data_IF_250250619554
#
_entry.id   IF_250250619554
#
_cell.length_a   1.000
_cell.length_b   1.000
_cell.length_c   1.000
_cell.angle_alpha   90.00
_cell.angle_beta   90.00
_cell.angle_gamma   90.00
#
_symmetry.space_group_name_H-M   'P 1'
#
loop_
_entity.id
_entity.type
_entity.pdbx_description
1 polymer ?
#
# COMPACT_ATOMS: atom_id res chain seq x y z
N UNK A 1 1.13 5.67 6.44
CA UNK A 1 -0.15 5.91 7.97
C UNK A 1 -0.08 7.30 8.40
N UNK A 2 -0.61 8.50 7.90
CA UNK A 2 -0.59 9.93 8.47
C UNK A 2 -1.44 9.78 9.82
N UNK A 3 -2.21 8.76 10.16
CA UNK A 3 -2.90 8.11 11.35
C UNK A 3 -2.24 7.35 12.57
N UNK A 4 -1.07 7.03 11.53
CA UNK A 4 -0.25 6.13 12.98
C UNK A 4 0.84 6.81 13.87
N UNK A 5 0.95 6.23 15.22
CA UNK A 5 1.22 6.17 16.14
C UNK A 5 2.99 6.85 15.76
N UNK A 6 3.73 6.52 15.02
CA UNK A 6 5.23 6.85 14.55
C UNK A 6 4.95 7.72 13.32
N UNK A 7 3.70 8.35 12.88
CA UNK A 7 3.84 9.59 11.77
C UNK A 7 4.96 10.37 12.27
N UNK A 8 5.30 10.87 12.89
CA UNK A 8 5.84 12.18 13.62
C UNK A 8 7.69 11.24 13.15
N UNK A 9 7.34 10.35 13.44
CA UNK A 9 9.04 9.56 13.64
C UNK A 9 9.39 9.64 12.27
N UNK A 10 8.19 8.92 11.58
CA UNK A 10 8.53 8.56 10.29
C UNK A 10 8.81 10.24 9.00
N UNK A 11 8.47 11.11 9.62
CA UNK A 11 8.46 12.36 8.91
C UNK A 11 10.08 12.76 9.10
N UNK A 12 10.35 12.77 10.26
CA UNK A 12 11.78 12.91 10.42
C UNK A 12 12.45 11.81 9.68
N UNK A 13 12.23 10.41 10.02
CA UNK A 13 13.40 10.03 8.67
C UNK A 13 13.38 9.74 7.49
N UNK A 14 11.99 10.38 7.08
CA UNK A 14 12.21 10.45 5.24
C UNK A 14 12.56 12.12 4.68
N UNK A 15 12.59 13.05 5.88
CA UNK A 15 13.65 14.07 5.64
C UNK A 15 15.24 14.06 5.34
N UNK A 16 15.49 13.05 6.55
CA UNK A 16 17.03 12.84 6.47
C UNK A 16 17.55 11.12 5.65
N UNK A 17 16.75 10.55 4.73
CA UNK A 17 16.55 9.91 3.92
C UNK A 17 15.32 10.16 2.41
N UNK A 18 16.41 11.48 1.80
CA UNK A 18 15.34 12.22 0.65
C UNK A 18 15.54 11.29 -0.43
N UNK A 19 16.27 9.89 -1.09
CA UNK A 19 16.26 9.31 -1.83
C UNK A 19 15.05 8.11 -1.53
N UNK A 20 14.40 7.85 -0.51
CA UNK A 20 13.55 7.33 -0.46
C UNK A 20 12.16 7.78 -0.95
N UNK A 21 11.82 7.41 -1.76
CA UNK A 21 10.04 8.29 -2.16
C UNK A 21 9.04 7.72 -1.20
N UNK A 22 8.42 8.72 -0.79
CA UNK A 22 7.33 8.84 0.15
C UNK A 22 6.06 8.38 -0.50
N UNK A 23 4.97 7.73 0.03
CA UNK A 23 3.66 7.38 -0.48
C UNK A 23 2.81 7.94 0.66
N UNK A 24 1.29 8.28 0.26
CA UNK A 24 0.36 7.82 1.12
C UNK A 24 -0.70 7.22 1.46
N UNK A 25 -0.06 6.24 2.34
CA UNK A 25 -0.52 5.01 2.83
C UNK A 25 -2.30 5.35 3.54
N UNK A 26 -3.62 5.70 2.83
CA UNK A 26 -4.59 5.69 3.65
C UNK A 26 -4.76 4.59 4.31
N UNK A 27 -5.52 5.06 5.63
CA UNK A 27 -6.07 4.19 6.67
C UNK A 27 -7.32 4.57 6.79
N UNK A 28 -7.86 3.59 6.67
CA UNK A 28 -9.29 3.71 7.49
C UNK A 28 -10.31 2.59 7.84
N UNK A 29 -9.30 2.02 8.38
CA UNK A 29 -9.16 0.98 9.00
C UNK A 29 -7.97 0.72 10.24
N UNK A 30 -8.64 -0.06 11.35
CA UNK A 30 -7.92 -0.44 12.15
C UNK A 30 -6.64 0.68 12.86
N UNK A 31 -7.13 1.96 12.58
CA UNK A 31 -6.56 3.15 13.15
C UNK A 31 -6.97 4.29 13.91
N UNK A 32 -6.89 5.00 13.95
CA UNK A 32 -7.63 6.16 14.95
C UNK A 32 -8.04 7.34 13.56
N UNK A 33 -9.42 7.89 13.51
CA UNK A 33 -9.39 8.87 12.39
C UNK A 33 -8.57 10.23 12.69
N UNK A 34 -8.31 10.84 11.55
CA UNK A 34 -7.45 12.54 11.48
C UNK A 34 -8.54 13.67 11.81
N UNK A 35 -9.51 13.23 10.94
CA UNK A 35 -10.86 13.90 10.83
C UNK A 35 -11.84 14.05 11.91
N UNK A 36 -12.59 15.19 12.68
CA UNK A 36 -13.51 15.03 13.36
C UNK A 36 -14.85 14.48 12.89
N UNK A 37 -14.95 14.14 11.23
CA UNK A 37 -16.07 13.98 10.83
C UNK A 37 -16.07 12.47 11.53
N UNK A 38 -15.42 11.93 12.25
CA UNK A 38 -15.30 9.85 12.25
C UNK A 38 -15.50 9.92 13.57
N UNK A 39 -15.75 9.30 14.49
CA UNK A 39 -15.59 8.98 15.76
C UNK A 39 -14.73 7.95 15.87
N UNK A 40 -14.39 7.01 15.07
CA UNK A 40 -13.91 5.47 15.21
C UNK A 40 -13.65 5.41 13.22
N UNK A 41 -12.61 4.65 13.43
CA UNK A 41 -12.25 3.94 11.83
C UNK A 41 -12.56 2.17 12.13
N UNK A 42 -13.41 1.52 11.35
CA UNK A 42 -13.74 -0.01 11.70
C UNK A 42 -12.29 -0.52 11.25
N UNK A 43 -12.29 -2.17 12.35
CA UNK A 43 -11.57 -3.38 12.56
C UNK A 43 -10.59 -3.67 11.52
N UNK A 44 -11.52 -3.42 9.94
CA UNK A 44 -11.20 -3.90 8.97
C UNK A 44 -11.60 -3.84 8.20
N UNK A 45 -11.50 -4.10 6.59
CA UNK A 45 -12.14 -3.67 5.04
C UNK A 45 -13.58 -4.54 5.31
N UNK A 46 -13.90 -6.05 5.78
CA UNK A 46 -15.02 -6.59 6.21
C UNK A 46 -16.04 -5.39 6.71
N UNK A 47 -15.63 -4.96 7.63
CA UNK A 47 -16.29 -4.34 9.03
C UNK A 47 -16.60 -3.10 8.17
N UNK A 48 -15.51 -2.26 7.42
CA UNK A 48 -15.97 -1.33 7.08
C UNK A 48 -16.93 -1.63 5.48
N UNK A 49 -16.63 -2.48 4.86
CA UNK A 49 -18.44 -2.57 3.83
C UNK A 49 -19.14 -3.04 4.54
N UNK A 50 -19.67 -3.29 5.56
CA UNK A 50 -20.61 -3.38 6.55
C UNK A 50 -21.09 -2.13 6.89
N UNK A 51 -20.41 -1.32 7.15
CA UNK A 51 -20.57 0.12 7.87
C UNK A 51 -21.58 1.35 7.03
N UNK A 52 -20.48 0.69 5.56
CA UNK A 52 -21.36 1.07 4.08
C UNK A 52 -22.09 0.65 4.11
N UNK A 53 -22.62 -0.32 3.59
CA UNK A 53 -23.56 -0.64 3.19
C UNK A 53 -24.99 -0.66 4.59
N UNK A 54 -24.98 -0.60 5.45
CA UNK A 54 -25.58 -0.45 6.88
C UNK A 54 -25.98 1.33 7.56
N UNK A 55 -25.18 2.34 6.43
CA UNK A 55 -25.26 3.18 6.54
C UNK A 55 -24.67 4.01 8.05
N UNK A 56 -24.06 3.47 8.82
CA UNK A 56 -23.30 3.51 10.11
C UNK A 56 -22.08 4.60 9.75
N UNK A 57 -21.51 4.20 8.17
CA UNK A 57 -20.73 5.51 8.29
C UNK A 57 -20.70 5.68 6.80
N UNK A 58 -21.00 7.43 7.09
CA UNK A 58 -21.30 8.24 5.38
C UNK A 58 -19.92 8.28 4.49
N UNK A 59 -20.19 7.82 3.24
CA UNK A 59 -19.10 8.02 2.54
C UNK A 59 -18.34 9.58 2.42
N UNK A 60 -18.74 10.40 2.56
CA UNK A 60 -18.72 11.72 2.38
C UNK A 60 -17.96 12.09 3.98
N UNK A 61 -17.99 11.59 5.04
CA UNK A 61 -16.91 11.79 6.17
C UNK A 61 -15.52 10.90 5.91
N UNK A 62 -16.00 9.29 4.66
CA UNK A 62 -14.43 8.87 5.24
C UNK A 62 -13.68 9.58 3.85
N UNK A 63 -14.35 10.11 2.29
CA UNK A 63 -14.09 11.23 1.91
C UNK A 63 -13.14 12.24 2.55
N UNK A 64 -13.79 12.87 3.50
CA UNK A 64 -13.03 13.94 4.22
C UNK A 64 -11.93 13.56 5.22
N UNK A 65 -12.07 11.87 5.76
CA UNK A 65 -10.71 11.52 6.25
C UNK A 65 -10.05 11.59 5.61
N UNK A 66 -10.35 10.96 4.47
CA UNK A 66 -9.09 11.01 3.37
C UNK A 66 -8.31 12.16 2.67
N UNK A 67 -9.05 13.23 2.92
CA UNK A 67 -7.91 14.55 2.44
C UNK A 67 -7.44 14.96 3.88
N UNK A 68 -8.28 15.01 4.76
CA UNK A 68 -7.40 15.02 6.50
C UNK A 68 -6.04 14.23 5.77
N UNK A 69 -6.32 13.08 6.31
CA UNK A 69 -4.83 12.55 6.00
C UNK A 69 -3.68 12.77 5.10
N UNK A 70 -4.24 13.38 3.70
CA UNK A 70 -3.38 13.84 2.44
C UNK A 70 -2.94 15.28 2.92
N UNK A 71 -3.69 16.17 3.45
CA UNK A 71 -3.19 17.29 3.89
C UNK A 71 -2.27 16.94 4.82
N UNK A 72 -2.64 16.43 6.20
CA UNK A 72 -1.85 16.30 6.70
C UNK A 72 -0.53 15.93 6.21
N UNK A 73 -0.17 14.67 5.64
CA UNK A 73 1.15 14.64 4.71
C UNK A 73 1.99 15.83 4.45
N UNK A 74 0.66 16.06 3.52
CA UNK A 74 1.54 17.31 2.97
C UNK A 74 1.58 18.61 3.60
N UNK A 75 1.22 19.19 4.41
CA UNK A 75 2.00 20.38 6.19
C UNK A 75 2.82 19.77 6.71
N UNK A 76 3.40 18.29 6.16
CA UNK A 76 4.74 18.33 7.09
C UNK A 76 5.92 18.41 6.36
N UNK A 77 5.45 19.18 5.21
CA UNK A 77 6.61 19.20 3.98
C UNK A 77 7.20 17.98 2.73
N UNK A 78 6.50 17.02 2.98
CA UNK A 78 6.43 15.83 2.30
C UNK A 78 5.82 16.17 1.24
N UNK A 79 6.16 15.70 -0.36
CA UNK A 79 5.76 15.79 -1.57
C UNK A 79 5.75 14.09 -1.76
N UNK A 80 4.04 13.55 -1.50
CA UNK A 80 4.04 12.29 -1.52
C UNK A 80 4.42 11.67 -3.23
N UNK A 81 4.85 10.78 -3.62
CA UNK A 81 4.84 9.86 -5.13
C UNK A 81 3.99 9.23 -5.11
N UNK A 82 3.51 8.52 -4.30
CA UNK A 82 2.16 7.83 -4.76
C UNK A 82 1.33 7.40 -3.57
N UNK A 83 -0.19 7.01 -3.89
CA UNK A 83 -1.05 6.66 -3.26
C UNK A 83 -1.30 5.39 -3.10
N UNK A 84 -1.72 5.02 -1.78
CA UNK A 84 -2.15 3.83 -1.80
C UNK A 84 -2.82 3.59 -0.16
N UNK A 85 -3.00 2.18 0.22
CA UNK A 85 -3.98 2.13 1.48
C UNK A 85 -3.64 0.87 2.25
N UNK A 86 -3.69 0.94 3.36
CA UNK A 86 -4.02 -0.15 4.21
C UNK A 86 -5.23 -1.14 3.76
N UNK A 87 -4.62 -2.41 3.67
CA UNK A 87 -5.69 -3.34 3.49
C UNK A 87 -6.05 -3.27 1.96
N UNK A 88 -5.47 -2.33 0.98
CA UNK A 88 -5.95 -2.13 -0.05
C UNK A 88 -7.17 -1.63 -0.54
N UNK A 89 -7.83 -0.93 0.47
CA UNK A 89 -9.68 -0.88 0.69
C UNK A 89 -9.78 0.56 -0.35
N UNK A 90 -8.75 0.95 -1.14
CA UNK A 90 -8.27 1.87 -2.42
C UNK A 90 -9.42 1.10 -3.73
N UNK A 91 -8.80 0.15 -3.36
CA UNK A 91 -9.32 -1.11 -4.85
C UNK A 91 -10.68 -0.86 -4.69
N UNK A 92 -11.39 -1.22 -3.27
CA UNK A 92 -12.91 -1.31 -3.46
C UNK A 92 -14.02 -0.45 -4.20
N UNK A 93 -14.66 -0.93 -5.03
CA UNK A 93 -15.61 -0.36 -5.89
C UNK A 93 -16.26 1.14 -5.11
N UNK A 94 -16.63 1.76 -3.87
CA UNK A 94 -17.10 2.88 -2.98
C UNK A 94 -15.61 3.72 -3.50
N UNK A 95 -14.37 3.15 -3.20
CA UNK A 95 -13.10 4.16 -2.67
C UNK A 95 -12.72 3.87 -4.14
N UNK A 96 -12.66 3.70 -4.65
CA UNK A 96 -11.41 3.34 -6.07
C UNK A 96 -11.91 4.65 -7.24
N UNK A 97 -13.12 5.14 -7.26
CA UNK A 97 -13.25 6.49 -7.88
C UNK A 97 -12.40 7.96 -7.41
N UNK A 98 -13.15 7.69 -5.99
CA UNK A 98 -12.87 8.56 -4.76
C UNK A 98 -10.82 9.13 -4.94
N UNK A 99 -10.48 7.40 -4.61
CA UNK A 99 -8.54 6.90 -4.70
C UNK A 99 -8.05 8.17 -5.80
N UNK A 100 -8.69 7.88 -6.91
CA UNK A 100 -8.44 8.63 -7.77
C UNK A 100 -8.37 9.32 -8.13
N UNK A 101 -9.43 10.43 -7.72
CA UNK A 101 -10.29 11.84 -7.79
C UNK A 101 -9.12 12.61 -6.35
N UNK A 102 -8.63 11.82 -5.50
CA UNK A 102 -7.99 12.52 -4.26
C UNK A 102 -6.29 12.68 -5.32
N UNK A 103 -5.78 11.52 -5.67
CA UNK A 103 -4.46 11.73 -6.47
C UNK A 103 -4.67 12.86 -7.20
N UNK A 104 -5.37 13.19 -8.32
CA UNK A 104 -5.79 14.68 -8.99
C UNK A 104 -5.86 15.53 -9.05
N UNK A 105 -6.19 15.64 -7.55
CA UNK A 105 -7.12 16.79 -6.76
C UNK A 105 -5.56 17.31 -6.17
N UNK A 106 -4.88 16.46 -5.60
CA UNK A 106 -3.64 16.51 -4.71
C UNK A 106 -2.12 16.49 -5.55
N UNK A 107 -2.52 16.30 -6.74
CA UNK A 107 -1.19 16.36 -7.78
C UNK A 107 -0.36 15.22 -7.29
N UNK A 108 -1.16 14.14 -6.79
CA UNK A 108 -0.25 12.92 -6.39
C UNK A 108 0.04 12.26 -7.79
N UNK A 109 1.34 11.95 -8.45
CA UNK A 109 1.31 11.11 -9.87
C UNK A 109 1.17 9.78 -9.98
N UNK A 110 0.92 9.00 -8.80
CA UNK A 110 1.07 7.50 -9.00
C UNK A 110 -0.04 6.93 -7.95
N UNK A 111 -0.61 5.69 -8.38
CA UNK A 111 -1.84 5.20 -8.11
C UNK A 111 -0.78 3.91 -7.37
N UNK A 112 -0.70 2.87 -6.64
CA UNK A 112 -1.26 1.82 -6.46
C UNK A 112 -2.24 0.94 -6.85
N UNK A 113 -1.75 0.15 -7.82
CA UNK A 113 -2.77 -0.95 -8.27
C UNK A 113 -2.36 -2.77 -8.24
N UNK A 114 -2.39 -3.74 -7.63
CA UNK A 114 -2.29 -4.64 -7.16
C UNK A 114 -2.43 -5.57 -8.10
N UNK A 115 -2.05 -5.37 -9.50
CA UNK A 115 -2.14 -6.63 -10.36
C UNK A 115 -1.38 -7.13 -9.89
N UNK A 116 -1.62 -8.68 -10.05
CA UNK A 116 -0.71 -9.62 -9.73
C UNK A 116 -0.91 -10.49 -11.09
N UNK A 117 0.00 -11.40 -11.06
CA UNK A 117 0.04 -12.42 -12.22
C UNK A 117 -0.11 -13.69 -11.68
N UNK A 118 0.30 -13.78 -10.61
CA UNK A 118 0.40 -15.02 -9.72
C UNK A 118 -0.62 -16.01 -10.12
N UNK A 119 -0.32 -17.16 -10.34
CA UNK A 119 -1.42 -18.70 -10.46
C UNK A 119 -2.36 -18.30 -9.13
N UNK A 120 -3.61 -18.50 -9.19
CA UNK A 120 -4.38 -18.44 -8.16
C UNK A 120 -4.89 -19.59 -7.28
N UNK A 121 -4.12 -19.93 -6.27
CA UNK A 121 -4.60 -21.38 -5.61
C UNK A 121 -5.90 -21.55 -5.08
N UNK A 122 -6.58 -22.43 -5.28
CA UNK A 122 -7.33 -22.82 -4.87
C UNK A 122 -7.75 -23.34 -3.19
N UNK A 123 -7.47 -22.20 -2.54
CA UNK A 123 -7.11 -21.87 -0.98
C UNK A 123 -8.39 -20.43 -0.79
N UNK A 124 -8.51 -20.21 0.36
CA UNK A 124 -9.58 -18.84 1.20
C UNK A 124 -8.42 -17.59 0.68
N UNK A 125 -7.09 -17.96 1.15
CA UNK A 125 -6.45 -16.76 0.21
C UNK A 125 -6.32 -16.71 -1.21
N UNK A 126 -6.37 -17.67 -1.86
CA UNK A 126 -6.64 -17.63 -3.43
C UNK A 126 -7.69 -16.70 -4.18
N UNK A 127 -8.60 -17.26 -3.53
CA UNK A 127 -10.22 -16.53 -3.44
C UNK A 127 -9.84 -15.17 -3.54
N UNK A 128 -9.11 -14.34 -1.81
CA UNK A 128 -8.97 -13.15 -1.73
C UNK A 128 -8.37 -12.45 -2.88
N UNK A 129 -7.39 -13.01 -3.17
CA UNK A 129 -6.30 -12.52 -3.99
C UNK A 129 -7.19 -12.53 -5.75
N UNK A 130 -7.68 -13.56 -6.28
CA UNK A 130 -8.88 -13.57 -7.25
C UNK A 130 -9.57 -12.04 -7.25
N UNK A 131 -10.47 -12.34 -6.05
CA UNK A 131 -11.37 -10.87 -5.65
C UNK A 131 -10.31 -9.59 -5.90
N UNK A 132 -9.36 -9.46 -5.77
CA UNK A 132 -8.80 -8.03 -5.27
C UNK A 132 -7.71 -8.43 -7.14
N UNK A 133 -7.72 -8.99 -7.78
CA UNK A 133 -7.30 -8.81 -9.17
C UNK A 133 -8.89 -7.93 -9.70
N UNK A 134 -8.98 -8.95 -9.26
CA UNK A 134 -11.02 -8.14 -10.56
C UNK A 134 -11.00 -6.49 -10.25
N UNK A 135 -10.63 -6.19 -8.77
CA UNK A 135 -11.31 -5.33 -8.61
C UNK A 135 -9.52 -4.30 -8.79
N UNK A 136 -8.84 -4.78 -8.76
CA UNK A 136 -7.21 -3.89 -9.53
C UNK A 136 -7.48 -3.44 -10.61
N UNK A 137 -8.28 -4.61 -11.60
CA UNK A 137 -8.11 -3.89 -13.19
C UNK A 137 -9.32 -3.24 -13.22
N UNK A 138 -10.32 -3.21 -12.48
CA UNK A 138 -11.38 -2.00 -12.25
C UNK A 138 -10.62 -0.58 -11.94
N UNK A 139 -9.51 -0.46 -11.29
CA UNK A 139 -9.07 0.44 -10.49
C UNK A 139 -8.30 0.65 -11.42
N UNK A 140 -7.18 0.22 -12.26
CA UNK A 140 -6.46 0.08 -13.61
C UNK A 140 -6.86 0.87 -14.66
N UNK A 141 -8.19 0.32 -14.95
CA UNK A 141 -9.15 1.17 -16.16
C UNK A 141 -9.19 2.65 -15.99
N UNK A 142 -9.40 3.02 -14.63
CA UNK A 142 -9.98 4.28 -13.93
C UNK A 142 -8.51 5.23 -13.61
N UNK A 143 -7.54 4.74 -13.31
CA UNK A 143 -6.15 5.56 -13.08
C UNK A 143 -5.46 5.58 -14.62
N UNK A 144 -5.81 4.77 -15.45
CA UNK A 144 -5.15 5.26 -17.23
C UNK A 144 -6.32 6.46 -17.74
N UNK A 145 -7.23 6.11 -17.68
CA UNK A 145 -8.49 7.02 -17.89
C UNK A 145 -8.09 8.33 -17.76
N UNK A 146 -7.40 8.58 -16.53
CA UNK A 146 -7.64 9.96 -14.94
C UNK A 146 -6.41 10.33 -15.69
N UNK A 147 -4.74 9.17 -16.49
CA UNK A 147 -3.53 9.98 -16.62
C UNK A 147 -2.64 9.53 -15.65
N UNK A 148 -3.51 8.95 -14.77
CA UNK A 148 -2.51 8.48 -13.69
C UNK A 148 -1.40 7.26 -14.05
N UNK A 149 -0.04 7.58 -13.35
CA UNK A 149 0.88 6.38 -13.58
C UNK A 149 1.14 4.98 -12.25
N UNK A 150 1.03 4.01 -12.88
CA UNK A 150 0.99 2.80 -12.29
C UNK A 150 1.89 1.98 -12.92
N UNK A 151 2.08 1.01 -11.70
CA UNK A 151 3.20 -0.28 -12.10
C UNK A 151 2.60 -1.03 -13.16
N UNK A 152 3.73 -1.96 -13.68
CA UNK A 152 3.46 -2.93 -14.96
C UNK A 152 3.00 -4.01 -14.43
N UNK A 153 3.97 -4.17 -13.06
CA UNK A 153 3.57 -5.14 -12.36
C UNK A 153 3.58 -5.74 -10.96
N UNK A 154 3.01 -6.39 -10.16
CA UNK A 154 2.90 -6.48 -8.58
C UNK A 154 2.96 -7.34 -8.10
N UNK A 155 4.46 -7.69 -6.91
CA UNK A 155 4.67 -9.02 -6.51
C UNK A 155 4.23 -8.90 -5.23
N UNK A 156 3.97 -10.05 -4.23
CA UNK A 156 4.28 -10.03 -2.95
C UNK A 156 2.61 -10.16 -2.23
N UNK A 157 1.78 -9.86 -2.79
CA UNK A 157 -0.15 -9.96 -2.54
C UNK A 157 -0.17 -10.91 -1.77
N UNK A 158 0.40 -11.96 -2.30
CA UNK A 158 -0.48 -13.97 -1.87
C UNK A 158 0.38 -13.98 -0.89
N UNK A 159 1.63 -13.60 -0.54
CA UNK A 159 2.93 -13.68 0.02
C UNK A 159 2.95 -12.22 1.27
N UNK A 160 1.62 -11.41 1.45
CA UNK A 160 1.98 -10.60 2.17
C UNK A 160 1.70 -10.72 4.01
N UNK A 161 3.06 -9.98 4.29
CA UNK A 161 3.80 -10.66 5.74
C UNK A 161 4.62 -11.42 5.78
N UNK A 162 4.82 -12.10 4.40
CA UNK A 162 5.94 -13.17 4.69
C UNK A 162 6.65 -13.20 3.31
N UNK A 163 6.90 -12.21 2.87
CA UNK A 163 7.64 -12.19 2.13
C UNK A 163 9.41 -12.51 2.03
N UNK A 164 9.54 -13.90 1.93
CA UNK A 164 10.99 -14.95 2.17
C UNK A 164 11.85 -14.24 0.79
N UNK A 165 13.04 -14.43 1.29
CA UNK A 165 14.58 -14.39 0.53
C UNK A 165 13.89 -15.03 -0.90
N UNK A 166 13.42 -16.37 -0.73
CA UNK A 166 12.72 -17.07 -2.29
C UNK A 166 12.18 -16.18 -2.43
N UNK A 167 10.85 -15.53 -2.10
CA UNK A 167 9.61 -14.46 -2.76
C UNK A 167 10.47 -14.24 -3.61
N UNK A 168 10.99 -12.83 -3.37
CA UNK A 168 11.92 -11.87 -3.62
C UNK A 168 12.64 -12.70 -4.94
N UNK A 169 13.47 -13.26 -4.63
CA UNK A 169 14.51 -14.34 -5.79
C UNK A 169 13.43 -14.48 -6.60
N UNK A 170 12.22 -15.49 -6.89
CA UNK A 170 11.26 -15.60 -7.96
C UNK A 170 10.52 -14.26 -8.23
N UNK A 171 10.36 -13.24 -7.93
CA UNK A 171 10.02 -11.65 -8.23
C UNK A 171 10.62 -11.38 -9.33
N UNK A 172 12.19 -11.70 -8.46
CA UNK A 172 13.52 -10.75 -9.43
C UNK A 172 13.64 -11.72 -11.11
N UNK A 173 13.12 -13.23 -10.63
CA UNK A 173 13.37 -14.03 -11.93
C UNK A 173 12.03 -13.44 -12.80
N UNK A 174 11.35 -13.48 -12.54
CA UNK A 174 9.95 -13.53 -13.11
C UNK A 174 9.32 -11.91 -13.65
N UNK A 175 10.45 -10.83 -13.15
CA UNK A 175 10.30 -9.48 -13.72
C UNK A 175 10.68 -9.52 -15.04
N UNK A 176 9.44 -8.68 -16.10
CA UNK A 176 10.14 -8.34 -17.24
C UNK A 176 10.16 -6.98 -17.38
N UNK A 177 10.06 -6.50 -18.33
CA UNK A 177 10.99 -5.22 -18.96
C UNK A 177 9.82 -4.52 -18.40
N UNK A 178 9.86 -3.10 -18.00
CA UNK A 178 8.76 -2.16 -17.32
C UNK A 178 9.11 -1.76 -15.75
N UNK A 179 8.00 -1.67 -15.23
CA UNK A 179 8.32 -1.22 -13.71
C UNK A 179 7.56 -2.02 -13.01
N UNK A 180 8.26 -2.76 -12.03
CA UNK A 180 8.10 -3.82 -11.29
C UNK A 180 7.67 -3.56 -9.82
N UNK A 181 6.76 -3.82 -9.26
CA UNK A 181 6.41 -3.19 -7.66
C UNK A 181 6.65 -4.73 -6.81
N UNK A 182 7.29 -4.43 -5.87
CA UNK A 182 7.58 -5.90 -4.66
C UNK A 182 6.80 -5.11 -3.56
N UNK A 183 5.95 -5.36 -3.12
CA UNK A 183 5.18 -5.22 -1.69
C UNK A 183 5.68 -6.35 -0.78
N UNK A 184 6.38 -5.40 0.62
CA UNK A 184 6.84 -6.00 1.55
C UNK A 184 6.63 -5.22 2.67
N UNK A 185 6.96 -5.46 4.09
CA UNK A 185 6.51 -5.37 5.27
C UNK A 185 8.10 -5.35 6.18
N UNK A 186 8.96 -4.87 6.18
CA UNK A 186 10.13 -4.92 6.65
C UNK A 186 9.93 -4.21 8.18
N UNK A 187 10.31 -4.72 9.22
CA UNK A 187 10.02 -3.98 10.68
C UNK A 187 10.61 -4.78 11.04
N UNK A 188 11.09 -4.00 12.66
CA UNK A 188 11.42 -4.88 13.88
C UNK A 188 10.25 -4.82 15.36
N UNK A 189 9.99 -6.07 15.43
CA UNK A 189 9.17 -6.55 16.54
C UNK A 189 9.73 -5.73 17.74
N UNK A 190 8.84 -5.01 18.42
CA UNK A 190 9.21 -4.47 19.92
C UNK A 190 7.58 -4.79 20.82
N UNK A 191 7.63 -4.77 21.76
CA UNK A 191 6.71 -5.14 22.66
C UNK A 191 4.98 -4.01 22.08
N UNK A 192 5.47 -3.30 22.04
CA UNK A 192 3.97 -2.22 21.66
C UNK A 192 3.77 -2.67 20.22
N UNK A 193 4.59 -2.87 18.82
CA UNK A 193 4.18 -3.36 18.00
C UNK A 193 3.45 -4.49 17.53
N UNK A 194 3.53 -5.51 18.33
CA UNK A 194 3.30 -6.65 19.31
C UNK A 194 2.37 -7.13 19.24
N UNK A 195 2.22 -6.03 20.32
CA UNK A 195 1.16 -6.28 21.20
C UNK A 195 0.02 -5.53 20.56
N UNK A 196 -0.02 -4.86 19.82
CA UNK A 196 -0.82 -3.87 18.64
C UNK A 196 -1.28 -4.52 17.97
N UNK A 197 -0.48 -4.99 17.17
CA UNK A 197 -0.36 -5.59 15.31
C UNK A 197 -0.60 -6.85 15.38
N UNK A 198 -1.39 -7.62 15.31
CA UNK A 198 -2.23 -9.05 15.63
C UNK A 198 -1.96 -9.91 14.19
N UNK A 199 -1.19 -9.20 13.21
CA UNK A 199 -1.13 -9.88 11.99
C UNK A 199 -0.49 -10.82 11.58
N UNK A 200 0.31 -10.72 12.40
CA UNK A 200 0.99 -12.38 12.38
C UNK A 200 2.22 -12.24 11.22
N UNK A 201 2.83 -10.86 11.26
CA UNK A 201 3.85 -10.91 10.03
C UNK A 201 5.38 -11.16 10.38
N UNK A 202 5.88 -11.82 10.13
CA UNK A 202 7.27 -11.39 10.47
C UNK A 202 8.02 -10.66 9.42
N UNK A 203 8.37 -9.65 10.42
CA UNK A 203 8.84 -7.96 9.50
C UNK A 203 9.99 -8.41 9.51
N UNK A 204 10.90 -8.84 10.72
CA UNK A 204 12.34 -9.05 10.47
C UNK A 204 12.75 -9.97 9.77
N UNK A 205 12.28 -11.14 9.37
CA UNK A 205 12.36 -11.97 8.65
C UNK A 205 12.52 -11.14 7.01
N UNK A 206 11.54 -10.41 6.72
CA UNK A 206 11.36 -9.75 5.53
C UNK A 206 12.73 -8.72 5.54
N UNK A 207 12.86 -8.09 6.83
CA UNK A 207 14.39 -7.18 6.48
C UNK A 207 15.21 -7.81 6.33
N UNK A 208 15.31 -9.08 7.09
CA UNK A 208 16.69 -10.18 6.81
C UNK A 208 16.75 -10.67 5.01
N UNK A 209 15.38 -10.92 4.57
CA UNK A 209 15.02 -10.85 3.21
C UNK A 209 16.08 -10.33 2.35
N UNK A 210 15.28 -9.48 2.46
CA UNK A 210 15.99 -7.87 1.37
C UNK A 210 17.02 -7.51 1.85
N UNK A 211 18.00 -7.90 2.86
CA UNK A 211 19.52 -7.47 2.78
C UNK A 211 19.86 -8.77 2.72
N UNK A 212 19.66 -9.67 2.38
CA UNK A 212 20.16 -11.31 1.25
C UNK A 212 21.24 -10.39 0.80
N UNK A 213 22.89 -11.19 0.89
CA UNK A 213 23.27 -11.25 -0.28
C UNK A 213 23.09 -11.62 -1.79
N UNK A 214 22.31 -13.43 -1.92
CA UNK A 214 21.76 -13.31 -2.70
C UNK A 214 20.52 -12.64 -3.61
N UNK A 215 20.17 -11.97 -2.52
CA UNK A 215 19.25 -11.13 -3.07
C UNK A 215 19.66 -9.64 -3.62
N UNK A 216 20.71 -9.00 -2.98
CA UNK A 216 21.60 -7.87 -3.90
C UNK A 216 22.03 -8.31 -5.31
N UNK A 217 22.76 -9.96 -5.20
CA UNK A 217 23.67 -10.56 -6.63
C UNK A 217 22.27 -10.70 -7.47
N UNK A 218 21.19 -11.49 -7.29
CA UNK A 218 20.38 -11.62 -8.16
C UNK A 218 19.86 -10.39 -8.78
N UNK A 219 19.20 -9.19 -7.95
CA UNK A 219 19.11 -7.45 -8.48
C UNK A 219 20.25 -7.37 -9.86
N UNK A 220 21.61 -7.55 -8.96
CA UNK A 220 22.84 -7.33 -10.50
C UNK A 220 23.19 -8.18 -11.07
N UNK A 221 22.42 -9.53 -11.54
CA UNK A 221 23.05 -10.47 -12.10
C UNK A 221 22.21 -10.01 -13.16
N UNK A 222 20.72 -9.93 -13.05
CA UNK A 222 19.58 -9.58 -13.62
C UNK A 222 19.16 -7.86 -14.33
N UNK A 223 19.98 -7.17 -14.32
CA UNK A 223 20.24 -6.02 -14.55
C UNK A 223 18.80 -5.20 -14.16
N UNK A 224 18.45 -5.21 -12.91
CA UNK A 224 17.26 -4.85 -12.05
C UNK A 224 17.68 -3.67 -11.68
N UNK A 225 17.06 -2.20 -12.59
CA UNK A 225 17.49 -0.77 -11.64
C UNK A 225 15.74 -1.02 -10.80
N UNK A 226 16.62 -0.64 -9.23
CA UNK A 226 15.96 -0.30 -8.05
C UNK A 226 15.73 1.40 -8.01
N UNK A 227 14.32 1.63 -7.97
CA UNK A 227 14.19 3.00 -8.13
C UNK A 227 13.02 3.39 -7.43
N UNK A 228 12.64 4.48 -7.02
CA UNK A 228 11.25 4.88 -6.29
C UNK A 228 10.28 5.41 -7.19
N UNK A 229 8.93 5.40 -6.79
CA UNK A 229 7.58 6.19 -7.57
C UNK A 229 8.21 7.59 -7.68
N UNK A 230 8.92 8.20 -7.41
CA UNK A 230 9.49 9.51 -8.14
C UNK A 230 10.18 9.29 -8.96
N UNK A 231 10.71 8.37 -9.21
CA UNK A 231 11.06 8.26 -10.63
C UNK A 231 10.31 7.47 -12.44
N UNK A 232 8.85 7.62 -11.69
CA UNK A 232 8.01 6.92 -12.42
C UNK A 232 7.86 8.21 -13.55
#
# INVERSE_FOLDING_TARGET
MPNGQAYNNAVSLSKEHPELGVGIHLSLVDEQPVSSAISSLPASYKTLAMCLVTGRINRRNLLSECSCQIEKVLSSGIQPTHLDSHQHVHILPVFSSAAVTLALQYGIPVIRVPLTHSNIQFTSRGLQVAISQILSEKLSEKAVHAGLKMVDRFYGLAESGHVTENVILQAIAQASEGINELMCHPGFSDTQTSGRYKWGYSWEEEVKALCSEKVIMAVKERGVILSSFAGL
#
